data_IF_839625481387
#
_entry.id   IF_839625481387
#
_cell.length_a   1.000
_cell.length_b   1.000
_cell.length_c   1.000
_cell.angle_alpha   90.00
_cell.angle_beta   90.00
_cell.angle_gamma   90.00
#
_symmetry.space_group_name_H-M   'P 1'
#
loop_
_entity.id
_entity.type
_entity.pdbx_description
1 polymer ?
#
# COMPACT_ATOMS: atom_id res chain seq x y z
N UNK A 1 12.90 20.86 -0.65
CA UNK A 1 13.41 19.29 -1.41
C UNK A 1 14.25 18.82 -0.73
N UNK A 2 14.36 17.96 -0.22
CA UNK A 2 15.60 16.92 0.79
C UNK A 2 16.49 16.29 -0.14
N UNK A 3 17.59 16.83 -0.58
CA UNK A 3 18.13 15.86 -1.65
C UNK A 3 19.23 15.14 -0.88
N UNK A 4 19.18 13.73 -0.95
CA UNK A 4 21.06 13.40 -0.21
C UNK A 4 21.81 13.50 -0.66
N UNK A 5 22.83 14.14 0.38
CA UNK A 5 24.33 13.90 0.23
C UNK A 5 25.33 12.82 1.26
N UNK A 6 26.57 12.59 0.28
CA UNK A 6 26.99 11.61 0.58
C UNK A 6 27.41 11.30 2.32
N UNK A 7 26.93 12.21 3.22
CA UNK A 7 27.20 12.30 4.56
C UNK A 7 25.59 12.40 4.73
N UNK A 8 24.58 12.43 4.47
CA UNK A 8 23.28 12.41 5.01
C UNK A 8 22.45 10.70 4.47
N UNK A 9 22.64 9.78 5.33
CA UNK A 9 21.81 8.60 5.23
C UNK A 9 20.60 8.74 5.47
N UNK A 10 20.10 9.32 6.41
CA UNK A 10 18.76 9.77 7.28
C UNK A 10 18.16 10.19 5.84
N UNK A 11 18.08 10.84 5.19
CA UNK A 11 17.44 10.92 3.72
C UNK A 11 17.21 9.93 3.13
N UNK A 12 17.91 8.67 2.70
CA UNK A 12 17.41 7.11 2.49
C UNK A 12 17.36 6.34 3.29
N UNK A 13 17.14 6.45 4.39
CA UNK A 13 16.75 5.61 5.23
C UNK A 13 15.53 4.96 5.58
N UNK A 14 13.96 5.42 5.51
CA UNK A 14 12.95 5.19 4.95
C UNK A 14 13.07 4.04 3.63
N UNK A 15 13.62 4.50 2.65
CA UNK A 15 13.70 3.50 1.13
C UNK A 15 14.26 2.48 1.16
N UNK A 16 15.57 2.16 2.13
CA UNK A 16 16.27 1.25 2.57
C UNK A 16 15.48 0.09 2.93
N UNK A 17 14.77 0.75 4.24
CA UNK A 17 13.67 -0.11 5.01
C UNK A 17 13.02 -0.53 4.46
N UNK A 18 12.01 -0.19 3.19
CA UNK A 18 11.39 -0.69 2.13
C UNK A 18 11.87 -1.79 1.50
N UNK A 19 12.95 -0.93 0.50
CA UNK A 19 13.76 -2.20 0.00
C UNK A 19 14.04 -3.48 0.41
N UNK A 20 14.49 -3.19 1.94
CA UNK A 20 14.75 -4.66 2.43
C UNK A 20 13.66 -4.93 2.83
N UNK A 21 12.37 -4.95 2.77
CA UNK A 21 11.26 -5.78 3.04
C UNK A 21 11.00 -6.29 1.76
N UNK A 22 11.08 -5.73 0.28
CA UNK A 22 11.11 -5.86 -1.07
C UNK A 22 11.74 -7.25 -1.24
N UNK A 23 12.99 -6.88 -0.74
CA UNK A 23 14.15 -8.35 -1.25
C UNK A 23 13.91 -9.16 -0.32
N UNK A 24 13.20 -9.29 0.55
CA UNK A 24 13.34 -10.50 1.85
C UNK A 24 11.84 -11.45 1.04
N UNK A 25 10.71 -10.34 0.62
CA UNK A 25 9.38 -10.86 -0.10
C UNK A 25 9.63 -11.83 -1.25
N UNK A 26 10.46 -10.79 -1.99
CA UNK A 26 10.96 -11.47 -3.51
C UNK A 26 11.67 -12.64 -3.32
N UNK A 27 12.58 -12.93 -2.69
CA UNK A 27 13.94 -14.18 -1.84
C UNK A 27 12.92 -15.43 -1.51
N UNK A 28 11.57 -14.51 -0.40
CA UNK A 28 10.25 -15.91 0.03
C UNK A 28 10.02 -16.69 -1.07
N UNK A 29 9.53 -15.86 -2.15
CA UNK A 29 8.87 -16.27 -3.59
C UNK A 29 9.33 -17.09 -4.71
N UNK A 30 11.05 -16.45 -4.89
CA UNK A 30 11.77 -17.14 -5.68
C UNK A 30 12.35 -18.42 -5.34
N UNK A 31 12.16 -18.85 -4.13
CA UNK A 31 13.18 -19.87 -3.79
C UNK A 31 14.42 -20.20 -4.36
N UNK A 32 14.54 -21.20 -4.57
CA UNK A 32 16.17 -21.58 -5.44
C UNK A 32 16.40 -20.94 -6.98
N UNK A 33 15.24 -20.58 -7.51
CA UNK A 33 15.44 -19.75 -8.86
C UNK A 33 15.88 -18.19 -8.59
N UNK A 34 16.81 -17.97 -8.73
CA UNK A 34 17.01 -15.91 -8.15
C UNK A 34 16.98 -15.00 -9.64
N UNK A 35 16.94 -16.13 -10.57
CA UNK A 35 17.30 -15.49 -11.68
C UNK A 35 15.50 -14.82 -12.35
N UNK A 36 14.33 -15.43 -11.45
CA UNK A 36 12.78 -15.13 -11.91
C UNK A 36 11.98 -14.68 -10.93
N UNK A 37 13.30 -13.88 -10.56
CA UNK A 37 12.77 -12.80 -9.55
C UNK A 37 11.82 -11.38 -10.41
N UNK A 38 11.90 -11.58 -11.50
CA UNK A 38 11.47 -10.25 -12.29
C UNK A 38 10.09 -10.77 -12.64
N UNK A 39 9.45 -11.98 -12.65
CA UNK A 39 8.03 -12.62 -12.94
C UNK A 39 7.48 -12.31 -11.49
N UNK A 40 7.86 -12.17 -10.86
CA UNK A 40 7.38 -12.10 -9.57
C UNK A 40 7.22 -10.78 -8.57
N UNK A 41 7.76 -9.44 -9.09
CA UNK A 41 8.03 -8.64 -8.60
C UNK A 41 7.32 -7.30 -8.69
N UNK A 42 5.85 -7.48 -10.08
CA UNK A 42 4.76 -6.86 -9.68
C UNK A 42 3.43 -7.17 -8.88
N UNK A 43 3.67 -8.52 -8.44
CA UNK A 43 2.59 -9.23 -7.65
C UNK A 43 3.53 -8.80 -6.10
N UNK A 44 4.69 -9.10 -6.09
CA UNK A 44 5.08 -8.57 -4.44
C UNK A 44 5.25 -7.23 -4.21
N UNK A 45 5.37 -6.31 -5.68
CA UNK A 45 4.79 -4.65 -5.00
C UNK A 45 3.23 -4.58 -5.38
N UNK A 46 2.78 -5.33 -5.53
CA UNK A 46 1.11 -5.27 -5.41
C UNK A 46 0.82 -5.45 -4.22
N UNK A 47 0.67 -7.13 -3.50
CA UNK A 47 0.71 -7.06 -2.51
C UNK A 47 1.50 -6.01 -0.84
N UNK A 48 2.43 -5.91 -1.34
CA UNK A 48 3.55 -4.66 -0.60
C UNK A 48 2.60 -3.26 -0.18
N UNK A 49 2.10 -2.69 -1.26
CA UNK A 49 1.11 -1.71 -1.33
C UNK A 49 -0.02 -1.67 -0.91
N UNK A 50 -0.95 -2.65 -1.02
CA UNK A 50 -1.96 -3.03 -0.69
C UNK A 50 -1.79 -3.73 0.85
N UNK A 51 -1.10 -4.12 1.55
CA UNK A 51 -0.73 -4.70 2.86
C UNK A 51 -1.06 -3.28 3.71
N UNK A 52 -1.61 -3.33 4.97
CA UNK A 52 -1.48 -2.46 5.91
C UNK A 52 -0.10 -2.90 6.94
N UNK A 53 0.50 -1.63 7.18
CA UNK A 53 1.53 -1.96 7.77
C UNK A 53 0.98 -2.16 8.87
N UNK A 54 2.40 -2.80 9.96
CA UNK A 54 1.81 -2.94 11.68
C UNK A 54 1.92 -1.73 12.15
N UNK A 55 2.68 -1.01 11.90
CA UNK A 55 2.91 0.43 12.61
C UNK A 55 2.01 1.74 12.35
N UNK A 56 1.59 2.16 11.18
CA UNK A 56 0.60 2.58 11.15
C UNK A 56 -0.92 2.00 10.33
N UNK A 57 -1.39 1.03 10.35
CA UNK A 57 -2.41 0.50 10.31
C UNK A 57 -2.94 0.86 8.98
N UNK A 58 -2.70 1.62 8.20
CA UNK A 58 -2.83 1.41 6.72
C UNK A 58 -1.89 1.18 5.74
N UNK A 59 -3.02 1.00 4.58
CA UNK A 59 -1.87 0.52 3.50
C UNK A 59 -1.27 1.95 2.80
N UNK A 60 0.32 1.85 2.00
CA UNK A 60 0.76 2.83 1.09
C UNK A 60 -0.44 2.82 -0.38
N UNK A 61 -1.16 2.09 -0.31
CA UNK A 61 -2.49 2.27 -1.71
C UNK A 61 -2.81 3.14 -1.15
N UNK A 62 -3.56 3.23 0.55
CA UNK A 62 -4.45 3.96 0.76
C UNK A 62 -3.96 5.18 0.77
N UNK A 63 -2.92 5.61 1.38
CA UNK A 63 -2.24 6.83 2.04
C UNK A 63 -1.83 7.65 0.29
N UNK A 64 -1.92 6.89 -0.70
CA UNK A 64 -1.64 7.82 -2.02
C UNK A 64 -3.00 8.06 -2.45
N UNK A 65 -3.99 7.27 -2.63
CA UNK A 65 -4.87 7.32 -3.31
C UNK A 65 -6.38 7.42 -2.48
N UNK A 66 -6.13 7.54 -0.89
CA UNK A 66 -7.32 7.99 -0.46
C UNK A 66 -8.33 6.51 0.12
N UNK A 67 -8.35 5.72 -0.37
CA UNK A 67 -8.87 4.41 -0.43
C UNK A 67 -8.33 3.02 -0.78
N UNK A 68 -8.67 1.95 -0.19
CA UNK A 68 -8.32 0.90 -0.14
C UNK A 68 -8.53 0.39 -1.32
N UNK A 69 -7.73 -0.41 -1.97
CA UNK A 69 -7.83 -1.35 -3.47
C UNK A 69 -8.67 -2.50 -3.22
N UNK A 70 -9.68 -2.04 -4.37
CA UNK A 70 -10.50 -3.71 -4.56
C UNK A 70 -9.29 -4.75 -4.86
N UNK A 71 -9.02 -5.89 -3.77
CA UNK A 71 -8.34 -6.85 -4.23
C UNK A 71 -9.09 -7.66 -5.35
N UNK A 72 -7.81 -8.39 -6.39
CA UNK A 72 -8.82 -9.58 -7.11
C UNK A 72 -9.50 -10.57 -6.82
N UNK A 73 -9.11 -11.16 -5.44
CA UNK A 73 -9.31 -11.87 -4.38
C UNK A 73 -10.76 -11.66 -4.00
N UNK A 74 -11.12 -10.24 -3.63
CA UNK A 74 -12.62 -9.75 -3.22
C UNK A 74 -13.15 -10.21 -4.69
N UNK A 75 -13.23 -9.66 -5.47
CA UNK A 75 -13.91 -10.04 -6.96
C UNK A 75 -14.24 -11.38 -7.15
N UNK A 76 -13.06 -12.28 -6.92
CA UNK A 76 -13.43 -13.58 -7.35
C UNK A 76 -14.27 -14.69 -6.12
N UNK A 77 -14.11 -13.60 -4.43
CA UNK A 77 -14.90 -14.53 -3.63
C UNK A 77 -16.22 -13.38 -3.44
N UNK A 78 -16.27 -12.70 -4.44
CA UNK A 78 -17.72 -11.63 -4.51
C UNK A 78 -18.01 -11.22 -3.16
N UNK A 79 -17.37 -10.44 -2.40
CA UNK A 79 -16.88 -10.19 -1.02
C UNK A 79 -18.11 -8.80 -0.95
N UNK A 80 -18.82 -8.78 0.24
CA UNK A 80 -19.88 -7.93 0.57
C UNK A 80 -19.28 -6.22 -0.08
N UNK A 81 -18.36 -5.92 -0.41
CA UNK A 81 -17.67 -4.86 -0.55
C UNK A 81 -18.00 -4.67 -2.67
N UNK A 82 -17.57 -5.78 -2.79
CA UNK A 82 -17.89 -6.29 -4.02
C UNK A 82 -19.16 -5.91 -4.19
N UNK A 83 -20.71 -7.37 -3.78
CA UNK A 83 -21.62 -7.76 -4.49
C UNK A 83 -22.39 -6.69 -3.92
N UNK A 84 -22.17 -5.25 -3.18
CA UNK A 84 -23.06 -4.49 -2.56
C UNK A 84 -22.56 -3.17 -3.10
N UNK A 85 -21.35 -2.91 -4.41
CA UNK A 85 -21.23 -2.06 -4.81
C UNK A 85 -22.71 -1.45 -5.45
N UNK A 86 -23.55 -2.31 -6.57
CA UNK A 86 -24.39 -1.86 -7.17
C UNK A 86 -25.91 -1.44 -6.34
N UNK A 87 -25.46 -1.95 -5.20
CA UNK A 87 -27.09 -1.67 -4.62
C UNK A 87 -26.66 -0.03 -3.93
N UNK A 88 -25.92 0.63 -3.89
CA UNK A 88 -25.58 1.72 -3.40
C UNK A 88 -26.04 2.77 -4.40
N UNK A 89 -27.00 3.62 -3.78
CA UNK A 89 -26.85 5.44 -4.69
C UNK A 89 -25.95 6.04 -4.82
N UNK A 90 -25.22 6.71 -6.04
CA UNK A 90 -24.64 7.23 -6.94
C UNK A 90 -23.60 8.18 -5.73
N UNK A 91 -25.43 9.24 -5.49
CA UNK A 91 -24.84 9.79 -4.66
C UNK A 91 -24.20 9.33 -3.27
N UNK A 92 -24.94 8.47 -1.99
CA UNK A 92 -24.21 8.26 -0.90
C UNK A 92 -22.57 7.24 -1.14
N UNK A 93 -22.70 6.96 -2.69
CA UNK A 93 -21.38 6.39 -2.83
C UNK A 93 -20.43 7.34 -2.95
N UNK A 94 -20.31 8.55 -3.90
CA UNK A 94 -19.36 9.45 -3.70
C UNK A 94 -19.39 10.18 -2.41
N UNK A 95 -20.00 10.62 -1.48
CA UNK A 95 -20.62 11.40 -0.03
C UNK A 95 -19.16 10.15 0.85
N UNK A 96 -19.31 9.07 1.09
CA UNK A 96 -18.28 8.27 1.43
C UNK A 96 -16.98 7.81 1.09
N UNK A 97 -16.90 8.05 0.01
CA UNK A 97 -15.62 8.26 -0.96
C UNK A 97 -14.96 9.68 -0.67
N UNK A 98 -15.67 10.65 -0.19
CA UNK A 98 -15.46 12.06 0.03
C UNK A 98 -14.68 12.62 1.31
N UNK A 99 -15.74 11.52 2.21
CA UNK A 99 -15.64 11.58 3.43
C UNK A 99 -14.38 10.84 3.94
N UNK A 100 -13.93 9.85 2.94
CA UNK A 100 -12.59 9.11 3.75
C UNK A 100 -11.41 10.13 2.96
N UNK A 101 -11.41 11.26 1.98
CA UNK A 101 -10.30 11.30 1.35
C UNK A 101 -10.09 12.98 2.31
N UNK A 102 -11.61 13.13 2.87
CA UNK A 102 -11.15 14.65 4.22
C UNK A 102 -10.36 13.94 5.08
N UNK A 103 -10.81 12.88 5.37
CA UNK A 103 -9.95 11.99 6.66
C UNK A 103 -8.00 11.79 6.15
N UNK A 104 -7.82 11.56 5.03
CA UNK A 104 -6.85 10.99 4.50
C UNK A 104 -5.63 11.85 4.87
N UNK A 105 -5.48 13.25 5.09
CA UNK A 105 -4.78 14.03 5.17
C UNK A 105 -3.76 13.55 6.94
N UNK A 106 -5.51 13.45 7.72
CA UNK A 106 -5.10 12.98 8.66
C UNK A 106 -4.38 11.86 9.42
N UNK A 107 -5.03 10.76 8.37
CA UNK A 107 -4.15 9.42 8.09
C UNK A 107 -2.55 9.45 7.76
N UNK A 108 -2.38 10.50 6.81
CA UNK A 108 -1.33 10.55 6.81
C UNK A 108 -0.17 11.21 7.53
N UNK A 109 -0.65 12.66 8.50
CA UNK A 109 0.12 12.86 9.35
C UNK A 109 0.28 11.67 10.31
N UNK A 110 -0.46 10.96 10.47
CA UNK A 110 -0.36 10.12 11.83
C UNK A 110 0.58 8.88 10.87
N UNK A 111 0.60 8.55 10.17
CA UNK A 111 1.16 7.77 9.12
C UNK A 111 3.01 8.17 9.34
N UNK A 112 2.60 9.29 8.90
CA UNK A 112 4.48 9.92 8.89
C UNK A 112 5.09 9.76 10.63
N UNK A 113 4.51 10.28 11.36
CA UNK A 113 4.89 9.85 12.35
C UNK A 113 5.13 8.72 13.38
N UNK A 114 4.24 7.42 12.90
CA UNK A 114 4.14 6.17 13.54
C UNK A 114 5.31 5.37 12.55
N UNK A 115 5.92 5.88 11.31
CA UNK A 115 6.92 5.26 10.02
C UNK A 115 8.59 5.13 10.61
N UNK A 116 8.41 5.09 11.88
CA UNK A 116 9.77 5.12 12.91
C UNK A 116 9.60 3.59 13.08
#
# INVERSE_FOLDING_TARGET
>A
MVTSTPYYAQANGQVEAAHKILIGLIKKHIGNRPRTWHEILSQVLWAYRNSPRGSTGTSAYKLVYGHDAVLQLEINLNTLRVSKQNDFPVDDYWNAMFDELNELDSERILALENVI
#
